data_IF_126221183359
#
_entry.id   IF_126221183359
#
_cell.length_a   1.000
_cell.length_b   1.000
_cell.length_c   1.000
_cell.angle_alpha   90.00
_cell.angle_beta   90.00
_cell.angle_gamma   90.00
#
_symmetry.space_group_name_H-M   'P 1'
#
loop_
_entity.id
_entity.type
_entity.pdbx_description
1 polymer ?
#
# COMPACT_ATOMS: atom_id res chain seq x y z
N UNK A 1 -21.07 7.37 -15.07
CA UNK A 1 -20.41 7.38 -14.06
C UNK A 1 -18.85 8.88 -14.34
N UNK A 2 -18.83 9.31 -13.69
CA UNK A 2 -17.80 10.50 -14.30
C UNK A 2 -16.55 10.38 -13.78
N UNK A 3 -15.74 10.00 -14.47
CA UNK A 3 -13.88 10.18 -13.93
C UNK A 3 -13.37 11.31 -13.04
N UNK A 4 -14.08 10.57 -11.34
CA UNK A 4 -13.25 11.78 -10.63
C UNK A 4 -11.58 12.13 -10.86
N UNK A 5 -11.28 13.24 -11.27
CA UNK A 5 -10.07 13.43 -11.32
C UNK A 5 -8.90 13.12 -10.43
N UNK A 6 -8.95 12.18 -9.43
CA UNK A 6 -7.99 12.51 -8.30
C UNK A 6 -8.10 10.75 -7.96
N UNK A 7 -8.19 10.08 -8.78
CA UNK A 7 -8.67 8.25 -8.69
C UNK A 7 -9.03 8.29 -7.60
N UNK A 8 -10.44 8.63 -7.20
CA UNK A 8 -11.16 7.92 -6.31
C UNK A 8 -12.58 7.62 -7.08
N UNK A 9 -12.82 6.62 -6.89
CA UNK A 9 -14.22 6.20 -7.78
C UNK A 9 -15.39 6.35 -6.37
N UNK A 10 -16.14 7.46 -7.18
CA UNK A 10 -17.26 7.26 -6.85
C UNK A 10 -17.92 6.18 -7.23
N UNK A 11 -18.04 5.24 -6.80
CA UNK A 11 -19.14 4.42 -6.91
C UNK A 11 -20.50 4.46 -6.55
N UNK A 12 -21.27 4.49 -8.20
CA UNK A 12 -22.67 4.95 -7.62
C UNK A 12 -23.73 3.95 -7.19
N UNK A 13 -23.45 2.97 -6.94
CA UNK A 13 -23.46 1.79 -6.31
C UNK A 13 -22.61 0.75 -5.43
N UNK A 14 -22.09 0.89 -4.32
CA UNK A 14 -21.78 -0.49 -3.64
C UNK A 14 -21.35 0.04 -2.10
N UNK A 15 -21.95 -0.78 -0.72
CA UNK A 15 -21.66 -1.13 0.13
C UNK A 15 -21.20 -0.10 1.19
N UNK A 16 -21.18 -0.81 2.41
CA UNK A 16 -20.16 0.05 3.27
C UNK A 16 -18.75 -0.67 2.96
N UNK A 17 -17.22 0.27 2.84
CA UNK A 17 -16.44 0.72 3.07
C UNK A 17 -15.58 0.09 4.03
N UNK A 18 -15.47 -1.41 3.49
CA UNK A 18 -14.74 -2.34 4.72
C UNK A 18 -13.45 -1.87 3.98
N UNK A 19 -13.01 -0.84 4.72
CA UNK A 19 -11.53 -1.15 4.62
C UNK A 19 -10.66 -1.78 4.72
N UNK A 20 -10.02 -2.42 3.70
CA UNK A 20 -9.29 -3.32 3.42
C UNK A 20 -8.10 -3.05 3.68
N UNK A 21 -7.53 -3.13 5.11
CA UNK A 21 -6.66 -2.92 6.05
C UNK A 21 -5.70 -4.29 6.09
N UNK A 22 -4.43 -3.94 5.65
CA UNK A 22 -3.36 -5.32 5.53
C UNK A 22 -2.44 -4.64 6.74
N UNK A 23 -1.30 -5.43 7.25
CA UNK A 23 -0.20 -5.22 7.50
C UNK A 23 0.83 -6.14 6.83
N UNK A 24 2.06 -5.55 6.41
CA UNK A 24 3.14 -6.24 5.50
C UNK A 24 4.02 -7.05 6.67
N UNK A 25 4.00 -8.43 6.75
CA UNK A 25 4.99 -8.94 7.82
C UNK A 25 6.01 -9.31 6.77
N UNK A 26 7.14 -9.55 7.12
CA UNK A 26 8.58 -10.38 6.90
C UNK A 26 8.28 -11.67 7.41
N UNK A 27 9.22 -12.24 6.39
CA UNK A 27 9.66 -13.74 6.93
C UNK A 27 10.30 -13.92 8.21
N UNK A 28 11.18 -12.87 8.76
CA UNK A 28 11.59 -12.83 10.41
C UNK A 28 10.05 -12.15 11.34
N UNK A 29 9.15 -12.53 11.32
CA UNK A 29 8.27 -12.18 11.72
C UNK A 29 8.34 -10.69 12.19
N UNK A 30 8.58 -9.82 11.24
CA UNK A 30 8.36 -8.43 11.64
C UNK A 30 7.29 -7.92 10.31
N UNK A 31 6.89 -6.66 11.30
CA UNK A 31 6.22 -5.87 10.46
C UNK A 31 6.69 -4.68 9.84
N UNK A 32 6.36 -4.19 8.50
CA UNK A 32 6.68 -2.88 8.08
C UNK A 32 6.18 -1.53 8.69
N UNK A 33 6.62 -0.43 9.23
CA UNK A 33 6.21 0.34 10.23
C UNK A 33 6.54 1.50 8.93
N UNK A 34 5.57 2.75 8.97
CA UNK A 34 5.73 4.11 8.63
C UNK A 34 6.04 4.84 9.38
N UNK A 35 7.26 5.64 9.65
CA UNK A 35 7.90 5.77 10.69
C UNK A 35 6.93 7.53 9.91
N UNK A 36 6.73 8.88 11.02
CA UNK A 36 6.28 9.60 10.90
C UNK A 36 6.97 10.72 9.88
N UNK A 37 8.31 10.47 9.03
CA UNK A 37 9.08 11.23 8.44
C UNK A 37 8.61 10.65 6.97
N UNK A 38 7.87 9.15 6.97
CA UNK A 38 7.46 8.70 5.71
C UNK A 38 8.49 7.58 5.21
N UNK A 39 9.41 7.82 6.42
CA UNK A 39 10.46 6.25 5.97
C UNK A 39 9.90 5.24 6.49
N UNK A 40 10.00 3.88 5.95
CA UNK A 40 9.68 2.72 5.93
C UNK A 40 10.51 2.11 6.91
N UNK A 41 10.54 1.09 7.82
CA UNK A 41 11.03 0.51 8.95
C UNK A 41 10.47 -0.93 9.23
N UNK A 42 11.24 -1.88 9.73
CA UNK A 42 11.14 -3.37 9.71
C UNK A 42 11.43 -3.90 11.14
N UNK A 43 10.96 -3.26 12.03
CA UNK A 43 11.19 -3.35 14.00
C UNK A 43 10.27 -4.06 14.88
N UNK A 44 8.67 -3.76 14.18
CA UNK A 44 8.01 -4.30 15.03
C UNK A 44 7.23 -5.58 15.04
N UNK A 45 6.90 -6.36 15.95
CA UNK A 45 6.40 -7.06 16.71
C UNK A 45 4.98 -7.77 16.38
N UNK A 46 4.23 -6.40 16.46
CA UNK A 46 2.85 -6.74 16.77
C UNK A 46 2.25 -5.35 15.56
N UNK A 47 1.31 -5.82 15.31
CA UNK A 47 0.26 -4.39 14.56
C UNK A 47 -0.39 -3.79 15.37
N UNK A 48 -0.11 -2.50 14.77
CA UNK A 48 -0.96 -1.43 15.37
C UNK A 48 -0.83 -0.03 14.30
N UNK A 49 -1.19 0.99 14.44
CA UNK A 49 -1.77 1.97 13.67
C UNK A 49 -0.48 1.92 12.73
N UNK A 50 0.61 2.54 12.65
CA UNK A 50 1.54 2.69 11.85
C UNK A 50 2.05 1.39 11.42
N UNK A 51 1.94 0.00 11.64
CA UNK A 51 1.94 -0.72 10.99
C UNK A 51 0.76 -1.23 9.60
N UNK A 52 0.18 -0.71 9.60
CA UNK A 52 -1.76 -0.89 9.28
C UNK A 52 -1.56 -0.09 7.60
N UNK A 53 -2.01 -0.38 6.48
CA UNK A 53 -1.96 0.10 5.10
C UNK A 53 -3.64 -0.28 4.71
N UNK A 54 -3.96 0.63 3.78
CA UNK A 54 -5.34 0.29 3.26
C UNK A 54 -4.71 -0.25 1.66
N UNK A 55 -4.94 -1.16 1.01
CA UNK A 55 -4.58 -2.10 0.23
C UNK A 55 -5.60 -1.53 -1.02
N UNK A 56 -5.27 -0.72 -1.95
CA UNK A 56 -6.02 -0.43 -3.03
C UNK A 56 -5.44 -1.62 -4.70
N UNK A 57 -7.10 -2.05 -4.37
CA UNK A 57 -6.30 -2.72 -6.13
C UNK A 57 -7.04 -1.53 -7.01
N UNK A 58 -6.19 -1.71 -8.00
CA UNK A 58 -6.32 -0.73 -9.40
C UNK A 58 -6.71 -1.35 -10.31
N UNK A 59 -7.50 -0.33 -11.42
CA UNK A 59 -7.91 -1.28 -12.17
C UNK A 59 -7.06 -1.57 -13.70
N UNK A 60 -5.96 -1.42 -13.32
CA UNK A 60 -4.68 -1.79 -14.38
C UNK A 60 -4.33 -3.35 -14.24
N UNK A 61 -4.81 -3.63 -12.68
CA UNK A 61 -4.15 -4.83 -12.37
C UNK A 61 -3.16 -4.73 -10.95
N UNK A 62 -2.98 -3.84 -10.95
CA UNK A 62 -1.49 -3.35 -10.14
C UNK A 62 -2.17 -3.22 -8.75
N UNK A 63 -1.63 -3.42 -7.35
CA UNK A 63 -1.92 -2.91 -6.22
C UNK A 63 -1.40 -1.31 -5.55
N UNK A 64 -1.69 -0.53 -5.16
CA UNK A 64 -1.07 0.46 -3.87
C UNK A 64 -1.88 0.37 -2.91
N UNK A 65 -0.74 0.67 -1.85
CA UNK A 65 -0.77 0.36 -0.41
C UNK A 65 -0.89 1.87 0.39
N UNK A 66 -1.38 2.40 0.62
CA UNK A 66 -1.68 3.57 1.77
C UNK A 66 -1.79 3.32 2.83
N UNK A 67 -0.55 4.35 3.51
CA UNK A 67 -1.24 4.23 4.94
C UNK A 67 -2.11 5.46 5.44
N UNK A 68 -3.01 4.90 6.40
CA UNK A 68 -4.23 5.40 6.34
C UNK A 68 -3.77 6.92 7.34
N UNK A 69 -3.02 6.88 8.56
CA UNK A 69 -2.27 7.74 9.38
C UNK A 69 -2.00 8.97 8.46
N UNK A 70 -1.26 9.13 8.29
CA UNK A 70 -0.82 10.07 6.97
C UNK A 70 -1.33 10.23 5.66
N UNK A 71 -2.16 9.33 4.97
CA UNK A 71 -3.17 9.48 4.22
C UNK A 71 -2.07 9.93 2.41
N UNK A 72 -0.72 9.06 2.70
CA UNK A 72 0.23 9.02 2.27
C UNK A 72 0.28 7.69 1.35
N UNK A 73 0.66 7.40 -0.25
CA UNK A 73 1.33 6.39 -0.71
C UNK A 73 2.68 5.76 -0.56
N UNK A 74 2.92 4.40 -0.61
CA UNK A 74 4.52 3.62 -0.68
C UNK A 74 4.57 3.51 -1.95
N UNK A 75 5.72 4.53 -2.33
CA UNK A 75 6.52 4.79 -3.34
C UNK A 75 7.79 3.76 -3.44
N UNK A 76 8.04 3.39 -4.75
CA UNK A 76 9.48 2.71 -4.82
C UNK A 76 10.04 3.25 -5.85
N UNK A 77 11.15 3.89 -5.44
CA UNK A 77 12.23 4.98 -6.43
C UNK A 77 12.89 4.21 -7.08
N UNK A 78 13.48 4.62 -8.25
CA UNK A 78 14.54 3.88 -9.17
C UNK A 78 15.71 3.27 -8.71
N UNK A 79 16.10 4.23 -7.80
CA UNK A 79 16.98 4.19 -7.06
C UNK A 79 17.04 2.84 -5.27
N UNK A 80 15.57 2.25 -5.88
CA UNK A 80 15.53 0.65 -5.14
C UNK A 80 14.94 1.53 -3.59
N UNK A 81 14.93 3.20 -3.27
CA UNK A 81 14.51 3.68 -1.84
C UNK A 81 12.85 3.22 -1.91
N UNK A 82 12.17 2.71 -1.01
CA UNK A 82 10.91 2.55 -0.73
C UNK A 82 10.53 3.98 0.69
N UNK A 83 9.26 4.80 0.52
CA UNK A 83 8.77 5.35 1.67
C UNK A 83 7.52 5.66 1.36
N UNK A 84 7.16 6.12 2.32
CA UNK A 84 5.82 6.55 2.11
C UNK A 84 5.19 8.09 2.31
N UNK A 85 5.57 8.72 1.40
CA UNK A 85 5.70 10.24 1.13
C UNK A 85 4.84 10.74 0.03
N UNK A 86 3.81 9.86 -0.97
CA UNK A 86 3.22 10.34 -2.27
C UNK A 86 1.78 10.49 -1.64
N UNK A 87 1.23 11.59 -2.83
CA UNK A 87 -0.24 11.96 -1.96
C UNK A 87 -1.03 11.17 -3.07
N UNK A 88 -0.53 11.02 -4.17
CA UNK A 88 -1.32 10.00 -5.79
C UNK A 88 -0.87 9.31 -6.11
N UNK A 89 -1.52 8.28 -6.50
CA UNK A 89 -0.90 6.69 -7.10
C UNK A 89 -0.29 7.45 -8.96
N UNK A 90 0.38 7.39 -8.94
CA UNK A 90 1.42 7.70 -10.36
C UNK A 90 1.82 6.13 -10.67
N UNK A 91 2.95 5.81 -11.32
CA UNK A 91 3.83 4.70 -11.68
C UNK A 91 4.52 3.68 -10.48
N UNK A 92 5.03 5.23 -9.52
CA UNK A 92 6.15 4.39 -8.37
C UNK A 92 5.60 3.98 -7.20
N UNK A 93 3.89 4.02 -7.42
CA UNK A 93 2.81 3.70 -6.38
C UNK A 93 2.06 2.63 -6.61
N UNK A 94 2.57 1.72 -7.89
CA UNK A 94 1.86 0.59 -8.24
C UNK A 94 2.85 -0.30 -8.42
N UNK A 95 1.75 -1.51 -7.60
CA UNK A 95 3.05 -2.42 -7.77
C UNK A 95 2.05 -3.81 -7.71
N UNK A 96 3.02 -4.69 -9.04
CA UNK A 96 2.47 -6.11 -9.21
C UNK A 96 2.55 -6.69 -8.27
N UNK A 97 1.18 -7.96 -7.76
CA UNK A 97 1.43 -8.81 -6.50
C UNK A 97 1.38 -9.96 -7.08
N UNK A 98 2.91 -10.81 -6.81
CA UNK A 98 2.73 -12.17 -7.34
C UNK A 98 3.10 -12.91 -5.32
N UNK A 99 2.16 -14.32 -6.00
CA UNK A 99 1.93 -15.42 -5.42
C UNK A 99 3.21 -16.00 -5.49
N UNK A 100 3.50 -16.15 -4.22
CA UNK A 100 4.88 -17.59 -4.14
C UNK A 100 4.07 -18.48 -3.71
N UNK A 101 5.19 -19.90 -4.61
CA UNK A 101 4.79 -21.26 -3.91
C UNK A 101 5.05 -21.58 -2.23
N UNK A 102 5.45 -21.10 -1.70
CA UNK A 102 5.88 -21.09 -0.28
C UNK A 102 4.86 -19.68 0.53
N UNK A 103 3.53 -19.69 0.03
CA UNK A 103 2.76 -19.26 0.63
C UNK A 103 2.72 -17.27 1.23
N UNK A 104 3.91 -17.49 0.28
CA UNK A 104 4.35 -15.77 0.48
C UNK A 104 3.69 -14.60 -0.81
N UNK A 105 3.75 -13.11 -0.37
CA UNK A 105 3.64 -12.42 -1.35
C UNK A 105 4.83 -11.47 -1.39
N UNK A 106 4.88 -11.16 -2.77
CA UNK A 106 5.76 -10.22 -3.01
C UNK A 106 5.24 -9.39 -4.13
N UNK A 107 5.92 -7.79 -3.84
CA UNK A 107 5.38 -6.81 -4.26
C UNK A 107 5.99 -6.32 -5.27
N UNK A 108 5.98 -6.00 -6.45
CA UNK A 108 6.99 -5.73 -7.44
C UNK A 108 6.64 -4.08 -7.83
N UNK A 109 7.71 -3.09 -8.05
CA UNK A 109 7.54 -2.17 -8.51
C UNK A 109 8.04 -2.54 -10.54
N UNK A 110 7.36 -1.34 -11.17
CA UNK A 110 7.55 -1.44 -12.12
C UNK A 110 8.91 -1.48 -12.80
#
# INVERSE_FOLDING_TARGET
CCPAMDGMFLACCDGPTTQNLVAVRTKDARYVTVLPNGTLRVDRRKVGELETFQLFHNLDGTVSLRNPQRQRYVSAEDDGRVHATRDLIFGQERFTMAHNDDGTVSLRAP
#
